data_IF_271653810061
#
_entry.id   IF_271653810061
#
_cell.length_a   1.000
_cell.length_b   1.000
_cell.length_c   1.000
_cell.angle_alpha   90.00
_cell.angle_beta   90.00
_cell.angle_gamma   90.00
#
_symmetry.space_group_name_H-M   'P 1'
#
loop_
_entity.id
_entity.type
_entity.pdbx_description
1 polymer ?
#
# COMPACT_ATOMS: atom_id res chain seq x y z
N UNK A 1 -29.22 0.54 5.17
CA UNK A 1 -29.70 -0.12 4.14
C UNK A 1 -28.68 -1.62 4.54
N UNK A 2 -28.97 -2.51 4.97
CA UNK A 2 -28.52 -4.08 5.36
C UNK A 2 -27.99 -4.53 3.82
N UNK A 3 -26.58 -4.75 3.19
CA UNK A 3 -26.98 -5.48 2.57
C UNK A 3 -27.18 -6.68 2.80
N UNK A 4 -28.51 -7.38 1.98
CA UNK A 4 -28.85 -9.03 2.12
C UNK A 4 -27.52 -9.62 1.42
N UNK A 5 -27.24 -10.41 2.68
CA UNK A 5 -26.56 -11.33 2.08
C UNK A 5 -27.43 -12.48 2.43
N UNK A 6 -27.70 -12.83 0.47
CA UNK A 6 -29.03 -14.07 0.19
C UNK A 6 -28.21 -15.57 0.10
N UNK A 7 -27.32 -15.33 1.14
CA UNK A 7 -26.37 -16.58 1.05
C UNK A 7 -25.46 -16.85 2.66
N UNK A 8 -26.13 -17.34 3.34
CA UNK A 8 -25.14 -18.08 4.43
C UNK A 8 -23.96 -19.24 4.62
N UNK A 9 -23.09 -19.12 4.45
CA UNK A 9 -22.33 -20.10 4.19
C UNK A 9 -22.66 -21.48 5.14
N UNK A 10 -22.53 -22.79 4.61
CA UNK A 10 -22.47 -23.86 5.29
C UNK A 10 -21.85 -24.90 4.85
N UNK A 11 -21.89 -25.91 5.96
CA UNK A 11 -20.79 -27.21 5.11
C UNK A 11 -19.85 -27.13 4.62
N UNK A 12 -19.26 -27.91 3.30
CA UNK A 12 -18.21 -27.58 3.34
C UNK A 12 -17.83 -26.08 2.07
N UNK A 13 -18.89 -25.54 2.04
CA UNK A 13 -18.71 -24.13 1.30
C UNK A 13 -17.65 -23.13 2.40
N UNK A 14 -18.68 -23.55 3.93
CA UNK A 14 -17.89 -22.86 5.38
C UNK A 14 -16.77 -23.49 5.70
N UNK A 15 -16.72 -24.36 5.07
CA UNK A 15 -14.99 -25.85 5.06
C UNK A 15 -13.97 -24.76 4.36
N UNK A 16 -14.51 -24.33 3.13
CA UNK A 16 -13.79 -23.90 1.96
C UNK A 16 -13.36 -22.19 2.66
N UNK A 17 -14.34 -21.54 2.67
CA UNK A 17 -14.13 -19.89 3.62
C UNK A 17 -13.12 -20.05 4.69
N UNK A 18 -13.41 -20.85 5.78
CA UNK A 18 -12.39 -20.62 6.68
C UNK A 18 -11.53 -21.63 7.00
N UNK A 19 -11.13 -22.16 5.95
CA UNK A 19 -9.99 -23.01 5.14
C UNK A 19 -8.77 -21.67 4.98
N UNK A 20 -8.97 -21.03 4.55
CA UNK A 20 -8.31 -19.46 3.42
C UNK A 20 -7.65 -18.86 4.50
N UNK A 21 -6.50 -18.48 4.21
CA UNK A 21 -5.16 -18.08 4.66
C UNK A 21 -5.39 -16.95 5.31
N UNK A 22 -6.29 -16.10 5.10
CA UNK A 22 -6.93 -14.71 5.38
C UNK A 22 -7.97 -15.10 6.59
N UNK A 23 -8.39 -15.88 6.38
CA UNK A 23 -9.03 -16.93 7.82
C UNK A 23 -8.26 -16.70 8.82
N UNK A 24 -8.58 -16.79 9.91
CA UNK A 24 -7.59 -16.87 10.91
C UNK A 24 -7.73 -17.10 12.32
N UNK A 25 -6.92 -18.64 12.82
CA UNK A 25 -7.94 -19.04 13.80
C UNK A 25 -8.18 -18.58 15.01
N UNK A 26 -7.68 -17.00 15.46
CA UNK A 26 -8.34 -16.59 16.37
C UNK A 26 -9.74 -16.05 15.83
N UNK A 27 -10.36 -15.55 14.65
CA UNK A 27 -11.89 -15.21 14.02
C UNK A 27 -12.27 -16.46 14.46
N UNK A 28 -12.03 -17.64 14.12
CA UNK A 28 -13.00 -18.83 14.47
C UNK A 28 -13.04 -19.27 15.79
N UNK A 29 -11.98 -19.31 16.61
CA UNK A 29 -12.11 -19.65 17.99
C UNK A 29 -12.92 -18.37 19.00
N UNK A 30 -13.18 -16.85 18.53
CA UNK A 30 -13.57 -15.96 18.54
C UNK A 30 -15.30 -16.15 18.70
N UNK A 31 -15.85 -16.56 17.64
CA UNK A 31 -17.13 -16.94 17.35
C UNK A 31 -17.08 -18.10 18.10
N UNK A 32 -16.41 -19.10 18.09
CA UNK A 32 -16.60 -20.57 19.31
C UNK A 32 -17.17 -19.71 20.74
N UNK A 33 -15.91 -19.15 20.98
CA UNK A 33 -16.22 -18.78 22.18
C UNK A 33 -17.56 -18.02 22.93
N UNK A 34 -17.72 -16.87 22.02
CA UNK A 34 -19.47 -16.21 22.23
C UNK A 34 -20.00 -17.44 22.13
N UNK A 35 -20.39 -18.99 21.72
CA UNK A 35 -21.27 -19.82 21.39
C UNK A 35 -20.83 -20.01 22.77
N UNK A 36 -19.77 -19.91 23.75
CA UNK A 36 -19.72 -20.65 24.81
C UNK A 36 -18.63 -21.86 24.47
N UNK A 37 -18.20 -22.41 23.41
CA UNK A 37 -17.30 -23.07 23.00
C UNK A 37 -16.05 -23.28 22.99
N UNK A 38 -15.45 -23.66 23.89
CA UNK A 38 -13.83 -23.75 24.04
C UNK A 38 -13.60 -24.88 23.53
N UNK A 39 -12.45 -24.63 22.65
CA UNK A 39 -11.55 -25.93 22.03
C UNK A 39 -10.34 -26.10 22.88
N UNK A 40 -9.93 -27.38 23.06
CA UNK A 40 -8.35 -27.38 23.66
C UNK A 40 -7.29 -27.11 23.16
N UNK A 41 -7.02 -26.65 22.00
CA UNK A 41 -6.73 -26.16 20.98
C UNK A 41 -7.21 -24.86 20.19
N UNK A 42 -6.10 -23.74 19.85
CA UNK A 42 -6.91 -22.75 19.07
C UNK A 42 -6.55 -23.28 17.68
N UNK A 43 -5.75 -24.62 17.13
CA UNK A 43 -5.51 -24.78 15.60
C UNK A 43 -6.85 -25.14 14.93
N UNK A 44 -6.89 -24.49 13.48
CA UNK A 44 -8.08 -24.69 12.61
C UNK A 44 -8.39 -26.43 12.59
N UNK A 45 -7.38 -27.11 12.69
CA UNK A 45 -7.66 -28.71 12.45
C UNK A 45 -8.52 -28.78 13.66
N UNK A 46 -8.72 -28.46 14.98
CA UNK A 46 -10.13 -28.83 15.52
C UNK A 46 -11.04 -27.80 16.18
N UNK A 47 -10.52 -26.50 15.48
CA UNK A 47 -11.77 -25.19 15.65
C UNK A 47 -12.45 -25.51 14.17
N UNK A 48 -12.18 -25.63 13.27
CA UNK A 48 -12.70 -25.54 12.02
C UNK A 48 -14.32 -26.47 12.32
N UNK A 49 -13.83 -27.81 12.45
CA UNK A 49 -14.96 -28.99 12.55
C UNK A 49 -16.08 -28.33 13.42
N UNK A 50 -15.69 -28.07 14.65
CA UNK A 50 -16.65 -27.83 15.64
C UNK A 50 -17.36 -26.46 14.77
N UNK A 51 -16.76 -25.58 14.34
CA UNK A 51 -17.73 -24.79 13.46
C UNK A 51 -18.53 -24.76 12.70
N UNK A 52 -18.17 -25.70 11.46
CA UNK A 52 -19.02 -26.09 10.77
C UNK A 52 -19.94 -27.22 11.02
N UNK A 53 -19.74 -27.81 12.26
CA UNK A 53 -21.27 -28.68 12.68
C UNK A 53 -22.37 -27.62 13.42
N UNK A 54 -22.16 -26.47 13.48
CA UNK A 54 -23.09 -25.34 14.11
C UNK A 54 -22.95 -24.48 12.84
N UNK A 55 -24.18 -24.26 12.62
CA UNK A 55 -24.76 -23.30 11.79
C UNK A 55 -24.23 -21.79 11.96
N UNK A 56 -23.76 -21.05 10.94
CA UNK A 56 -23.78 -20.10 11.44
C UNK A 56 -25.05 -19.00 11.42
N UNK A 57 -25.35 -17.56 12.32
CA UNK A 57 -26.26 -16.95 12.29
C UNK A 57 -26.10 -15.59 11.55
N UNK A 58 -26.94 -15.03 10.81
CA UNK A 58 -26.62 -14.18 9.71
C UNK A 58 -25.74 -12.77 10.32
N UNK A 59 -25.69 -12.31 11.60
CA UNK A 59 -24.48 -11.87 12.11
C UNK A 59 -23.01 -12.19 12.19
N UNK A 60 -23.04 -13.50 12.72
CA UNK A 60 -21.61 -14.04 12.99
C UNK A 60 -21.18 -14.31 11.27
N UNK A 61 -22.00 -15.07 10.15
CA UNK A 61 -21.50 -14.82 8.93
C UNK A 61 -21.36 -13.53 8.20
N UNK A 62 -22.01 -12.43 8.56
CA UNK A 62 -21.15 -11.08 8.75
C UNK A 62 -20.13 -10.73 8.42
N UNK A 63 -19.59 -10.79 10.47
CA UNK A 63 -18.83 -10.57 10.94
C UNK A 63 -17.70 -11.51 10.36
N UNK A 64 -17.71 -12.62 10.13
CA UNK A 64 -16.73 -13.70 9.43
C UNK A 64 -16.04 -12.92 7.72
N UNK A 65 -17.07 -12.70 7.16
CA UNK A 65 -17.49 -12.55 5.83
C UNK A 65 -16.30 -11.01 5.90
N UNK A 66 -16.89 -10.00 6.49
CA UNK A 66 -16.07 -8.65 6.89
C UNK A 66 -14.65 -8.70 7.52
N UNK A 67 -14.29 -9.66 8.53
CA UNK A 67 -13.19 -9.58 8.89
C UNK A 67 -12.06 -10.39 8.37
N UNK A 68 -12.45 -11.14 6.97
CA UNK A 68 -12.06 -11.47 6.13
C UNK A 68 -11.93 -10.32 5.08
N UNK A 69 -12.93 -9.59 4.31
CA UNK A 69 -12.67 -8.64 3.32
C UNK A 69 -12.19 -7.50 3.76
N UNK A 70 -12.07 -7.03 5.60
CA UNK A 70 -11.55 -6.11 6.30
C UNK A 70 -9.64 -6.06 5.97
N UNK A 71 -9.32 -7.46 5.90
CA UNK A 71 -8.13 -8.04 5.77
C UNK A 71 -6.85 -7.70 4.32
N UNK A 72 -8.14 -7.82 3.88
CA UNK A 72 -7.96 -7.84 2.07
C UNK A 72 -7.71 -6.30 1.56
N UNK A 73 -8.18 -5.10 2.40
CA UNK A 73 -8.06 -4.26 1.95
C UNK A 73 -7.13 -3.06 2.29
N UNK A 74 -5.88 -3.51 2.25
CA UNK A 74 -4.40 -3.49 2.25
C UNK A 74 -3.66 -2.37 1.46
N UNK A 75 -4.46 -1.05 1.16
CA UNK A 75 -4.07 -0.08 -0.12
C UNK A 75 -2.70 -0.34 -0.07
N UNK A 76 -2.20 -0.18 -0.99
CA UNK A 76 -0.53 -0.34 -1.45
C UNK A 76 -0.77 1.39 -2.50
N UNK A 77 0.10 1.87 -1.67
CA UNK A 77 0.41 3.44 -2.91
C UNK A 77 1.65 4.08 -3.07
N UNK A 78 1.35 4.01 -4.90
CA UNK A 78 2.53 4.26 -5.31
C UNK A 78 2.36 5.75 -5.75
N UNK A 79 3.38 6.39 -4.84
CA UNK A 79 3.45 8.20 -5.21
C UNK A 79 4.74 8.80 -6.44
N UNK A 80 4.17 9.53 -7.47
CA UNK A 80 4.61 9.77 -8.78
C UNK A 80 4.43 11.90 -8.38
N UNK A 81 5.32 12.31 -9.04
CA UNK A 81 5.78 13.50 -8.94
C UNK A 81 6.42 14.53 -9.78
N UNK A 82 5.47 15.25 -10.79
CA UNK A 82 5.86 15.86 -11.85
C UNK A 82 5.72 17.15 -11.85
N UNK A 83 6.82 17.99 -12.47
CA UNK A 83 6.78 19.75 -12.28
C UNK A 83 5.71 19.95 -13.19
N UNK A 84 5.05 21.39 -12.79
CA UNK A 84 4.27 22.08 -13.59
C UNK A 84 4.87 22.87 -14.36
N UNK A 85 4.31 22.68 -15.56
CA UNK A 85 4.71 23.98 -16.69
C UNK A 85 4.29 24.92 -16.53
N UNK A 86 2.60 24.59 -17.59
CA UNK A 86 1.66 25.34 -17.33
C UNK A 86 0.33 25.11 -16.58
N UNK A 87 -0.46 26.07 -16.09
CA UNK A 87 -1.38 26.16 -15.58
C UNK A 87 -2.38 25.57 -16.11
N UNK A 88 -3.62 24.42 -16.09
CA UNK A 88 -4.49 24.00 -16.70
C UNK A 88 -5.65 23.21 -15.62
N UNK A 89 -6.91 23.31 -15.73
CA UNK A 89 -7.77 22.77 -14.74
C UNK A 89 -7.74 21.07 -15.41
N UNK A 90 -7.06 20.97 -14.35
CA UNK A 90 -7.00 19.11 -14.60
C UNK A 90 -8.38 18.05 -15.07
N UNK A 91 -9.53 18.53 -13.99
CA UNK A 91 -10.63 17.80 -14.73
C UNK A 91 -10.92 18.39 -15.90
N UNK A 92 -10.87 19.63 -16.92
CA UNK A 92 -11.30 19.52 -17.98
C UNK A 92 -10.41 19.08 -18.86
N UNK A 93 -9.13 18.86 -18.08
CA UNK A 93 -8.40 18.45 -19.67
C UNK A 93 -8.04 16.58 -19.57
N UNK A 94 -8.62 16.23 -18.29
CA UNK A 94 -8.37 14.81 -17.85
C UNK A 94 -9.80 13.95 -18.71
N UNK A 95 -10.83 15.03 -18.08
CA UNK A 95 -12.59 14.27 -18.57
C UNK A 95 -12.41 13.80 -19.81
N UNK A 96 -13.04 12.36 -20.00
CA UNK A 96 -12.99 11.79 -20.83
C UNK A 96 -11.70 11.23 -22.65
N UNK A 97 -10.55 11.02 -21.28
CA UNK A 97 -9.45 11.16 -21.93
C UNK A 97 -9.24 9.45 -22.09
N UNK A 98 -9.62 9.11 -21.08
CA UNK A 98 -9.73 7.20 -21.39
C UNK A 98 -10.73 6.47 -21.65
N UNK A 99 -10.99 5.36 -22.21
CA UNK A 99 -11.83 4.74 -22.77
C UNK A 99 -11.43 3.41 -22.04
N UNK A 100 -12.32 2.67 -21.75
CA UNK A 100 -12.45 1.47 -21.23
C UNK A 100 -11.56 0.66 -22.40
N UNK A 101 -11.65 0.58 -23.61
CA UNK A 101 -11.00 0.02 -24.91
C UNK A 101 -9.81 0.05 -24.72
N UNK A 102 -9.14 1.30 -24.31
CA UNK A 102 -7.62 2.17 -24.18
C UNK A 102 -6.83 0.86 -23.15
N UNK A 103 -7.56 0.91 -21.63
CA UNK A 103 -7.26 -0.13 -20.84
C UNK A 103 -6.79 -1.72 -20.98
N UNK A 104 -7.56 -2.47 -21.91
CA UNK A 104 -7.53 -4.07 -21.95
C UNK A 104 -6.50 -4.07 -22.96
N UNK A 105 -5.18 -4.78 -23.19
CA UNK A 105 -4.46 -5.25 -24.06
C UNK A 105 -4.81 -6.33 -24.61
N UNK A 106 -5.57 -7.43 -24.26
CA UNK A 106 -6.10 -8.70 -24.56
C UNK A 106 -7.07 -9.08 -24.77
N UNK A 107 -7.70 -9.44 -25.74
CA UNK A 107 -8.78 -10.63 -25.68
C UNK A 107 -9.03 -12.09 -25.37
N UNK A 108 -7.87 -12.86 -24.77
CA UNK A 108 -7.79 -13.58 -23.98
C UNK A 108 -7.55 -13.81 -22.29
N UNK A 109 -7.71 -12.62 -22.09
CA UNK A 109 -7.84 -12.68 -20.28
C UNK A 109 -9.22 -13.13 -19.65
N UNK A 110 -8.94 -13.57 -18.68
CA UNK A 110 -10.15 -14.12 -17.69
C UNK A 110 -10.38 -12.72 -17.23
N UNK A 111 -10.14 -11.76 -17.50
CA UNK A 111 -10.18 -10.18 -16.88
C UNK A 111 -11.13 -9.62 -17.39
N UNK A 112 -12.15 -8.63 -16.77
CA UNK A 112 -13.25 -7.79 -17.43
C UNK A 112 -12.68 -6.95 -16.30
N UNK A 113 -13.23 -5.49 -16.76
CA UNK A 113 -13.61 -4.07 -16.19
C UNK A 113 -14.97 -4.32 -16.15
N UNK A 114 -14.72 -4.35 -14.62
CA UNK A 114 -16.44 -4.70 -13.97
C UNK A 114 -17.24 -3.45 -13.35
N UNK A 115 -16.00 -1.90 -13.30
CA UNK A 115 -16.67 -0.64 -12.70
C UNK A 115 -15.65 0.09 -13.29
N UNK A 116 -15.97 1.25 -13.44
CA UNK A 116 -15.08 2.38 -14.39
C UNK A 116 -15.53 3.77 -14.48
N UNK A 117 -15.15 4.52 -13.73
CA UNK A 117 -15.77 5.80 -13.77
C UNK A 117 -14.75 6.62 -14.07
N UNK A 118 -14.48 7.51 -15.08
CA UNK A 118 -14.12 8.95 -15.31
C UNK A 118 -13.76 9.87 -14.31
N UNK A 119 -12.67 10.58 -14.79
CA UNK A 119 -12.25 11.43 -13.48
C UNK A 119 -13.46 12.53 -12.74
N UNK A 120 -13.28 12.15 -11.54
CA UNK A 120 -14.20 13.01 -10.58
C UNK A 120 -13.40 13.99 -9.53
N UNK A 121 -13.91 14.99 -9.49
CA UNK A 121 -13.56 15.72 -8.39
C UNK A 121 -13.37 14.89 -6.56
N UNK A 122 -12.48 14.93 -6.30
CA UNK A 122 -11.97 14.32 -5.32
C UNK A 122 -12.42 14.59 -3.50
N UNK A 123 -12.62 16.39 -3.45
CA UNK A 123 -13.31 16.86 -2.88
C UNK A 123 -15.04 17.13 -3.02
N UNK A 124 -15.45 16.57 -4.30
CA UNK A 124 -16.37 17.32 -4.91
C UNK A 124 -16.29 18.90 -5.03
N UNK A 125 -15.36 19.37 -5.12
CA UNK A 125 -15.37 21.02 -4.97
C UNK A 125 -14.29 21.56 -5.95
N UNK A 126 -13.09 20.76 -6.06
CA UNK A 126 -11.84 21.28 -6.92
C UNK A 126 -11.65 20.69 -8.23
N UNK A 127 -11.24 21.35 -9.36
CA UNK A 127 -10.98 20.63 -10.40
C UNK A 127 -9.73 20.18 -10.88
N UNK A 128 -8.60 20.81 -9.38
CA UNK A 128 -7.69 20.26 -9.56
C UNK A 128 -6.72 19.25 -8.55
N UNK A 129 -8.01 18.50 -8.03
CA UNK A 129 -8.17 17.44 -6.96
C UNK A 129 -9.08 16.67 -7.80
N UNK A 130 -8.40 15.54 -8.56
CA UNK A 130 -9.49 14.45 -9.14
C UNK A 130 -9.06 12.94 -9.05
N UNK A 131 -9.82 12.22 -8.74
CA UNK A 131 -9.90 10.91 -8.59
C UNK A 131 -10.34 9.91 -9.76
N UNK A 132 -9.90 8.89 -10.46
CA UNK A 132 -10.69 7.69 -11.11
C UNK A 132 -10.39 6.49 -10.70
N UNK A 133 -11.58 5.97 -10.51
CA UNK A 133 -11.76 4.47 -9.75
C UNK A 133 -12.07 3.51 -11.14
N UNK A 134 -11.54 2.66 -10.86
CA UNK A 134 -12.01 0.97 -11.33
C UNK A 134 -11.86 0.00 -10.22
N UNK A 135 -12.48 -1.22 -10.99
CA UNK A 135 -12.89 -2.59 -10.90
C UNK A 135 -12.80 -3.46 -11.90
N UNK A 136 -11.92 -3.95 -11.24
CA UNK A 136 -11.69 -5.68 -12.66
C UNK A 136 -12.60 -6.62 -11.57
N UNK A 137 -13.00 -7.38 -12.59
CA UNK A 137 -13.49 -8.93 -11.93
C UNK A 137 -12.63 -9.90 -12.81
N UNK A 138 -11.59 -11.03 -12.22
CA UNK A 138 -11.50 -11.68 -12.27
C UNK A 138 -12.40 -13.22 -12.20
N UNK A 139 -12.51 -13.80 -13.49
CA UNK A 139 -13.43 -15.39 -12.98
C UNK A 139 -12.16 -16.54 -13.03
N UNK A 140 -11.91 -16.70 -11.87
CA UNK A 140 -11.07 -18.29 -11.77
C UNK A 140 -12.01 -19.47 -11.80
N UNK A 141 -11.43 -20.36 -12.93
CA UNK A 141 -11.78 -21.47 -12.94
C UNK A 141 -10.98 -22.06 -12.08
N UNK A 142 -11.42 -23.05 -10.94
CA UNK A 142 -10.54 -23.61 -10.05
C UNK A 142 -11.43 -25.15 -10.68
N UNK A 143 -10.15 -26.41 -10.78
CA UNK A 143 -10.81 -27.53 -11.17
C UNK A 143 -11.68 -28.17 -10.54
N UNK A 144 -12.51 -27.58 -9.44
CA UNK A 144 -13.87 -28.08 -8.63
C UNK A 144 -14.94 -27.12 -8.97
N UNK A 145 -15.33 -27.52 -11.04
CA UNK A 145 -16.46 -26.71 -10.89
C UNK A 145 -17.06 -25.59 -10.96
N UNK A 146 -16.83 -24.69 -9.96
CA UNK A 146 -17.24 -23.48 -9.16
C UNK A 146 -16.43 -22.72 -9.78
N UNK A 147 -17.04 -21.43 -10.89
CA UNK A 147 -16.63 -20.66 -11.36
C UNK A 147 -16.80 -19.61 -9.74
N UNK A 148 -15.59 -19.16 -10.00
CA UNK A 148 -14.90 -18.25 -8.57
C UNK A 148 -15.01 -16.63 -9.32
N UNK A 149 -15.36 -15.43 -8.82
CA UNK A 149 -15.19 -14.06 -9.33
C UNK A 149 -14.71 -13.78 -7.79
N UNK A 150 -13.68 -13.06 -8.39
CA UNK A 150 -12.76 -11.94 -7.58
C UNK A 150 -12.76 -10.68 -8.41
N UNK A 151 -13.30 -9.60 -7.19
CA UNK A 151 -12.95 -8.21 -7.45
C UNK A 151 -12.04 -7.37 -6.96
N UNK A 152 -11.35 -6.94 -7.74
CA UNK A 152 -10.24 -5.94 -7.62
C UNK A 152 -10.37 -4.67 -7.43
N UNK A 153 -9.96 -4.04 -6.44
CA UNK A 153 -10.18 -2.58 -7.16
C UNK A 153 -8.87 -1.24 -6.79
N UNK A 154 -8.76 -0.26 -7.89
CA UNK A 154 -7.70 0.54 -7.74
C UNK A 154 -8.18 2.05 -8.06
N UNK A 155 -7.53 2.88 -8.13
CA UNK A 155 -8.00 4.37 -8.25
C UNK A 155 -6.91 4.94 -8.60
N UNK A 156 -6.55 5.99 -9.39
CA UNK A 156 -5.82 6.93 -9.78
C UNK A 156 -6.07 8.65 -9.01
N UNK A 157 -5.22 9.29 -8.33
CA UNK A 157 -5.54 10.12 -7.57
C UNK A 157 -4.51 10.97 -8.51
N UNK A 158 -5.15 12.34 -8.73
CA UNK A 158 -4.11 13.26 -9.24
C UNK A 158 -4.25 14.85 -8.52
N UNK A 159 -3.36 15.16 -7.87
CA UNK A 159 -3.63 16.90 -7.30
C UNK A 159 -2.36 18.00 -7.72
N UNK A 160 -2.96 18.90 -7.81
CA UNK A 160 -1.96 19.86 -7.80
C UNK A 160 -1.72 20.19 -6.25
N UNK A 161 -0.62 20.24 -6.37
CA UNK A 161 -0.01 20.82 -4.33
C UNK A 161 1.15 22.23 -5.15
N UNK A 162 0.94 23.01 -4.37
CA UNK A 162 1.29 24.46 -4.47
C UNK A 162 2.36 24.44 -2.72
N UNK A 163 3.42 24.32 -3.11
CA UNK A 163 4.08 24.54 -1.51
C UNK A 163 4.73 25.98 -1.76
N UNK A 164 4.47 26.94 -1.78
CA UNK A 164 4.21 28.19 -1.93
C UNK A 164 5.50 28.99 -2.67
N UNK A 165 6.34 28.32 -3.50
CA UNK A 165 7.14 28.25 -4.65
C UNK A 165 7.74 27.93 -5.85
N UNK A 166 6.72 26.52 -5.72
CA UNK A 166 6.51 26.28 -7.23
C UNK A 166 5.27 25.08 -7.02
N UNK A 167 4.35 25.04 -8.17
CA UNK A 167 3.34 23.74 -8.28
C UNK A 167 3.72 22.53 -9.02
N UNK A 168 3.48 21.88 -8.16
CA UNK A 168 3.98 20.16 -8.28
C UNK A 168 2.35 19.77 -8.91
N UNK A 169 2.75 18.89 -9.80
CA UNK A 169 1.51 17.74 -9.77
C UNK A 169 1.99 16.66 -8.91
N UNK A 170 1.26 16.11 -8.06
CA UNK A 170 1.07 14.80 -7.17
C UNK A 170 0.30 13.61 -7.70
N UNK A 171 0.70 12.79 -8.05
CA UNK A 171 -0.22 11.18 -8.59
C UNK A 171 -0.14 10.20 -7.96
N UNK A 172 -1.32 9.68 -7.32
CA UNK A 172 -0.72 8.71 -6.40
C UNK A 172 -1.60 7.35 -7.54
N UNK A 173 -0.99 6.39 -7.46
CA UNK A 173 -1.97 4.99 -7.30
C UNK A 173 -2.07 4.17 -6.92
N UNK A 174 -3.30 4.29 -5.96
CA UNK A 174 -4.19 3.17 -5.10
C UNK A 174 -4.25 1.89 -5.28
N UNK A 175 -3.94 0.84 -4.43
CA UNK A 175 -4.44 -0.40 -5.08
C UNK A 175 -4.59 -0.98 -4.02
N UNK A 176 -5.74 -2.02 -3.87
CA UNK A 176 -6.55 -2.45 -2.57
C UNK A 176 -5.36 -3.81 -2.79
N UNK A 177 -5.49 -4.30 -3.77
CA UNK A 177 -4.98 -5.46 -4.40
C UNK A 177 -3.89 -5.44 -5.10
N UNK A 178 -2.29 -5.94 -4.91
CA UNK A 178 -1.30 -5.96 -5.60
C UNK A 178 -1.40 -7.26 -6.31
N UNK A 179 -2.43 -7.55 -7.24
CA UNK A 179 -2.96 -8.40 -8.50
C UNK A 179 -1.78 -7.69 -9.52
N UNK A 180 -1.27 -8.74 -10.27
CA UNK A 180 0.03 -8.29 -11.38
C UNK A 180 -1.44 -7.58 -12.55
N UNK A 181 -2.30 -7.54 -12.60
CA UNK A 181 -3.44 -6.89 -13.77
C UNK A 181 -4.36 -5.61 -12.93
N UNK A 182 -4.18 -5.25 -12.06
CA UNK A 182 -4.68 -4.31 -11.01
C UNK A 182 -3.33 -3.08 -11.39
N UNK A 183 -2.05 -3.61 -11.16
CA UNK A 183 -1.08 -2.81 -11.82
C UNK A 183 -0.87 -2.64 -13.10
N UNK A 184 -1.06 -3.49 -14.09
CA UNK A 184 -0.71 -3.09 -15.57
C UNK A 184 -2.21 -2.01 -15.63
N UNK A 185 -2.82 -2.49 -15.59
CA UNK A 185 -4.16 -1.07 -15.59
C UNK A 185 -3.85 -0.27 -15.19
N UNK A 186 -3.86 -0.09 -14.20
CA UNK A 186 -3.34 1.51 -13.60
C UNK A 186 -2.02 2.02 -14.28
N UNK A 187 -0.90 1.20 -14.59
CA UNK A 187 0.33 1.50 -15.00
C UNK A 187 -0.29 2.36 -16.72
N UNK A 188 -1.46 2.01 -17.26
CA UNK A 188 -1.85 1.98 -18.25
C UNK A 188 -2.41 3.42 -18.08
N UNK A 189 -3.30 3.40 -17.36
CA UNK A 189 -4.10 4.57 -16.75
C UNK A 189 -2.56 5.82 -16.73
N UNK A 190 -2.11 5.88 -16.03
CA UNK A 190 -1.05 6.47 -15.24
C UNK A 190 -0.56 7.36 -17.47
N UNK A 191 -0.26 6.31 -17.84
CA UNK A 191 0.59 6.07 -19.43
C UNK A 191 -0.02 7.14 -19.91
N UNK A 192 -1.15 6.64 -20.23
CA UNK A 192 -1.88 7.79 -21.00
C UNK A 192 -2.23 9.28 -20.46
N UNK A 193 -2.19 9.37 -18.62
CA UNK A 193 -2.83 10.97 -18.74
C UNK A 193 -0.99 11.53 -18.69
N UNK A 194 -0.43 11.04 -18.56
CA UNK A 194 1.12 11.49 -18.44
C UNK A 194 1.31 11.73 -19.94
N UNK A 195 0.98 10.74 -20.67
CA UNK A 195 1.15 11.06 -22.44
C UNK A 195 0.33 12.50 -22.94
N UNK A 196 -1.04 12.48 -22.31
CA UNK A 196 -2.25 13.54 -22.62
C UNK A 196 -1.41 14.87 -21.94
N UNK A 197 -0.73 15.20 -20.50
CA UNK A 197 -0.44 16.38 -19.53
C UNK A 197 0.88 16.73 -20.90
N UNK A 198 1.72 16.08 -21.22
CA UNK A 198 3.32 16.47 -21.70
C UNK A 198 2.36 17.40 -22.98
N UNK A 199 1.86 16.34 -24.28
CA UNK A 199 0.93 16.55 -25.22
C UNK A 199 0.56 18.29 -25.35
N UNK A 200 -0.08 18.18 -24.21
CA UNK A 200 -1.24 19.45 -23.55
C UNK A 200 0.11 20.46 -22.94
N UNK A 201 1.81 20.68 -22.77
CA UNK A 201 2.54 20.99 -22.22
C UNK A 201 1.99 21.43 -20.96
N UNK A 202 1.31 20.43 -20.05
CA UNK A 202 0.65 21.05 -18.93
C UNK A 202 1.82 20.62 -17.14
N UNK A 203 2.84 19.48 -18.03
CA UNK A 203 3.54 19.24 -17.06
C UNK A 203 5.50 18.85 -17.89
N UNK A 204 5.92 19.08 -16.93
CA UNK A 204 7.28 18.95 -17.67
C UNK A 204 7.53 16.61 -18.01
N UNK A 205 8.72 16.80 -18.77
CA UNK A 205 9.04 15.27 -18.90
C UNK A 205 10.00 15.45 -17.56
N UNK A 206 9.67 14.02 -16.98
CA UNK A 206 10.13 13.62 -15.66
C UNK A 206 10.95 12.42 -15.78
N UNK A 207 11.93 12.53 -15.31
CA UNK A 207 13.09 10.70 -15.76
C UNK A 207 12.18 9.97 -15.32
N UNK A 208 11.96 8.72 -15.63
CA UNK A 208 11.18 7.39 -15.29
C UNK A 208 9.21 7.83 -15.06
N UNK A 209 8.98 9.20 -15.49
CA UNK A 209 7.71 9.11 -15.18
C UNK A 209 7.10 9.50 -13.92
N UNK A 210 7.96 10.33 -13.43
CA UNK A 210 7.91 11.02 -11.93
C UNK A 210 8.14 9.79 -10.68
N UNK A 211 8.35 8.30 -10.86
CA UNK A 211 8.60 7.60 -10.00
C UNK A 211 9.31 8.08 -8.94
N UNK A 212 9.66 7.68 -7.63
CA UNK A 212 10.73 7.23 -6.66
C UNK A 212 11.26 6.14 -6.83
N UNK A 213 12.54 5.92 -7.53
CA UNK A 213 12.88 4.83 -7.84
C UNK A 213 14.64 4.70 -6.62
N UNK A 214 14.54 3.12 -6.54
CA UNK A 214 15.75 2.55 -5.26
C UNK A 214 16.79 4.02 -5.53
N UNK A 215 17.36 3.76 -7.02
CA UNK A 215 18.76 4.20 -7.67
C UNK A 215 18.66 6.20 -7.75
N UNK A 216 17.47 6.68 -7.31
CA UNK A 216 17.48 7.69 -7.02
C UNK A 216 18.37 8.54 -5.76
N UNK A 217 18.44 7.75 -5.08
CA UNK A 217 19.12 7.95 -3.55
C UNK A 217 20.84 7.26 -3.80
N UNK A 218 21.57 8.04 -3.48
CA UNK A 218 23.23 7.68 -2.39
C UNK A 218 22.23 7.06 -1.20
N UNK A 219 23.16 5.62 -1.24
CA UNK A 219 22.88 4.45 0.21
C UNK A 219 22.61 5.27 1.48
N UNK A 220 23.65 6.75 1.97
CA UNK A 220 23.65 7.27 3.13
C UNK A 220 22.36 8.35 2.70
N UNK A 221 21.61 8.63 2.07
CA UNK A 221 20.50 9.80 1.51
C UNK A 221 19.74 8.73 1.79
N UNK A 222 19.49 7.52 1.31
CA UNK A 222 18.44 6.48 1.11
C UNK A 222 18.38 6.33 2.59
N UNK A 223 19.17 5.74 3.32
CA UNK A 223 18.72 5.73 5.09
C UNK A 223 18.02 6.79 5.54
N UNK A 224 19.21 7.92 5.37
CA UNK A 224 18.25 9.28 6.20
C UNK A 224 16.76 9.75 5.43
N UNK A 225 16.49 9.16 4.37
CA UNK A 225 15.15 9.44 3.64
C UNK A 225 14.34 8.45 3.98
N UNK A 226 14.40 7.54 4.00
CA UNK A 226 13.22 6.70 4.81
C UNK A 226 13.13 7.03 5.99
N UNK A 227 14.24 7.41 7.41
CA UNK A 227 14.50 7.29 8.18
C UNK A 227 13.43 8.96 8.79
N UNK A 228 14.00 9.72 7.93
CA UNK A 228 12.97 10.70 8.08
C UNK A 228 12.03 11.06 7.66
N UNK A 229 11.63 10.09 6.81
CA UNK A 229 10.28 10.23 6.25
C UNK A 229 9.28 9.69 6.68
N UNK A 230 9.48 8.26 7.79
CA UNK A 230 9.07 7.48 8.76
C UNK A 230 9.10 8.63 10.53
N UNK A 231 10.03 9.84 10.61
CA UNK A 231 9.74 10.31 12.05
C UNK A 231 8.93 11.96 11.93
N UNK A 232 9.01 12.45 11.08
CA UNK A 232 9.12 13.62 10.47
C UNK A 232 7.54 14.23 10.05
N UNK A 233 6.41 13.77 10.96
CA UNK A 233 4.81 14.13 10.61
C UNK A 233 4.45 14.85 11.79
N UNK A 234 3.86 16.42 10.76
CA UNK A 234 3.67 17.35 11.84
C UNK A 234 1.87 17.91 11.64
N UNK A 235 1.24 16.56 11.42
CA UNK A 235 -0.03 16.71 11.27
C UNK A 235 -1.07 16.11 11.69
N UNK A 236 -2.56 15.80 11.95
CA UNK A 236 -3.30 15.24 12.00
C UNK A 236 -3.50 14.55 13.44
N UNK A 237 -3.18 14.97 14.36
CA UNK A 237 -2.50 14.29 15.37
C UNK A 237 -2.00 12.86 15.49
N UNK A 238 -1.27 12.66 14.40
CA UNK A 238 -0.45 11.41 13.73
C UNK A 238 0.63 11.58 14.31
N UNK A 239 1.57 10.61 15.42
CA UNK A 239 2.52 10.59 16.04
C UNK A 239 3.37 9.92 16.53
N UNK A 240 4.50 9.92 15.81
CA UNK A 240 5.37 9.13 15.22
C UNK A 240 5.36 8.41 16.71
N UNK A 241 5.86 6.68 16.84
CA UNK A 241 6.47 5.83 18.10
C UNK A 241 8.20 5.53 18.04
N UNK A 242 7.90 4.86 17.19
CA UNK A 242 9.39 4.16 16.81
C UNK A 242 9.53 3.57 15.47
N UNK A 243 10.29 3.09 15.44
CA UNK A 243 10.47 2.44 14.07
C UNK A 243 10.68 1.01 14.44
N UNK A 244 10.03 -0.24 14.04
CA UNK A 244 9.82 -1.54 14.13
C UNK A 244 11.03 -2.25 14.13
N UNK A 245 11.02 -2.39 12.81
CA UNK A 245 11.93 -3.08 11.61
C UNK A 245 12.39 -2.75 10.75
N UNK A 246 13.54 -2.98 9.76
CA UNK A 246 14.40 -2.74 8.38
C UNK A 246 14.92 -3.44 8.14
N UNK A 247 14.84 -3.62 6.67
CA UNK A 247 15.36 -4.53 6.19
C UNK A 247 16.36 -3.85 5.45
N UNK A 248 17.68 -4.20 5.13
CA UNK A 248 18.47 -4.03 4.14
C UNK A 248 19.65 -4.70 3.78
N UNK A 249 20.10 -4.70 2.44
CA UNK A 249 20.76 -6.27 2.02
C UNK A 249 22.32 -5.21 2.23
N UNK A 250 23.76 -5.96 2.21
CA UNK A 250 24.98 -5.35 1.78
C UNK A 250 24.89 -4.94 0.54
N UNK A 251 25.36 -3.50 -0.25
CA UNK A 251 26.07 -3.32 -1.25
C UNK A 251 27.11 -3.93 -1.91
N UNK A 252 26.88 -4.81 -2.48
CA UNK A 252 27.89 -5.86 -3.16
C UNK A 252 28.96 -5.02 -4.45
N UNK A 253 28.38 -3.56 -4.69
CA UNK A 253 29.34 -3.07 -5.46
C UNK A 253 29.97 -2.03 -4.72
N UNK A 254 29.79 -1.74 -3.11
CA UNK A 254 30.76 -0.78 -2.82
C UNK A 254 31.74 -1.40 -2.27
N UNK A 255 33.10 -0.28 -2.00
CA UNK A 255 34.37 -0.45 -2.09
C UNK A 255 34.36 -0.23 -0.15
N UNK A 256 34.82 -2.00 0.08
CA UNK A 256 34.89 -2.64 1.56
C UNK A 256 36.43 -2.01 1.91
N UNK A 257 37.55 -2.07 0.87
CA UNK A 257 38.61 -2.05 1.07
C UNK A 257 39.26 -1.19 2.51
N UNK A 258 38.69 -0.08 2.20
CA UNK A 258 38.86 1.26 3.64
C UNK A 258 38.68 0.34 5.15
N UNK A 259 37.28 -0.64 5.09
CA UNK A 259 36.91 -0.73 6.10
C UNK A 259 36.69 -1.79 6.50
N UNK A 260 37.88 -3.09 6.39
CA UNK A 260 38.22 -4.49 6.95
C UNK A 260 36.67 -4.81 8.02
N UNK A 261 36.81 -3.73 9.40
CA UNK A 261 36.14 -4.23 10.20
C UNK A 261 34.65 -4.26 10.11
N UNK A 262 34.33 -3.70 9.13
CA UNK A 262 32.64 -3.88 8.94
C UNK A 262 32.14 -4.99 8.02
N UNK A 263 32.90 -5.61 7.07
CA UNK A 263 32.51 -6.57 6.62
C UNK A 263 32.72 -7.96 7.48
N UNK A 264 33.90 -8.19 8.52
CA UNK A 264 33.84 -9.35 9.13
C UNK A 264 33.01 -9.54 10.60
N UNK A 265 31.90 -8.43 10.40
CA UNK A 265 31.11 -8.83 11.66
C UNK A 265 29.85 -8.35 11.78
N UNK A 266 29.40 -7.34 10.67
CA UNK A 266 27.89 -7.13 10.16
C UNK A 266 27.53 -7.53 8.90
N UNK A 267 28.47 -7.02 7.95
CA UNK A 267 28.11 -7.15 6.38
C UNK A 267 28.75 -8.38 5.99
N UNK A 268 28.53 -9.24 5.82
CA UNK A 268 28.95 -10.51 4.82
C UNK A 268 28.22 -10.33 3.63
N UNK A 269 29.22 -10.76 2.60
CA UNK A 269 28.62 -10.72 1.24
C UNK A 269 28.13 -11.41 0.98
N UNK A 270 28.09 -13.12 1.43
CA UNK A 270 26.76 -13.72 1.23
C UNK A 270 25.31 -13.71 1.84
N UNK A 271 25.35 -12.67 2.72
CA UNK A 271 24.06 -12.22 3.15
C UNK A 271 22.90 -11.57 2.26
N UNK A 272 22.23 -12.23 1.48
CA UNK A 272 21.22 -11.38 0.22
C UNK A 272 20.53 -10.60 1.40
N UNK A 273 20.28 -10.63 2.62
CA UNK A 273 19.00 -9.56 3.43
C UNK A 273 19.40 -9.68 4.80
N UNK A 274 19.31 -8.54 5.87
CA UNK A 274 19.33 -8.68 6.86
C UNK A 274 18.12 -7.94 7.30
N UNK A 275 17.44 -8.47 7.99
CA UNK A 275 16.32 -7.86 9.02
C UNK A 275 16.35 -7.57 10.16
N UNK A 276 16.01 -6.73 10.74
CA UNK A 276 16.38 -6.12 12.12
C UNK A 276 14.94 -5.61 13.04
N UNK A 277 14.56 -6.34 14.10
CA UNK A 277 13.37 -5.82 14.46
C UNK A 277 13.24 -5.29 16.08
N UNK A 278 13.08 -4.27 16.52
CA UNK A 278 13.07 -3.75 17.75
C UNK A 278 12.88 -2.27 18.24
N UNK A 279 12.97 -1.51 19.40
CA UNK A 279 13.30 -0.22 18.86
C UNK A 279 15.00 0.67 18.31
N UNK A 280 14.43 0.87 16.75
CA UNK A 280 15.81 0.92 15.95
C UNK A 280 16.30 2.48 15.94
N UNK A 281 15.32 3.62 16.41
CA UNK A 281 15.60 4.36 16.55
C UNK A 281 16.94 5.15 16.39
N UNK A 282 17.69 4.97 17.71
CA UNK A 282 19.22 5.05 18.09
C UNK A 282 20.26 4.31 17.49
N UNK A 283 19.46 3.08 16.93
CA UNK A 283 20.74 2.16 16.29
C UNK A 283 20.79 2.42 15.05
N UNK A 284 19.70 3.17 13.77
CA UNK A 284 19.86 3.61 12.57
C UNK A 284 20.65 4.72 12.49
N UNK A 285 20.12 5.84 13.14
CA UNK A 285 19.79 7.18 13.33
C UNK A 285 21.83 7.47 14.03
N UNK A 286 22.42 6.74 15.35
CA UNK A 286 23.48 7.31 15.78
C UNK A 286 24.81 5.58 15.77
N UNK A 287 24.38 4.59 15.84
CA UNK A 287 24.98 3.50 16.49
C UNK A 287 25.18 2.76 14.79
N UNK A 288 24.59 2.73 13.66
CA UNK A 288 24.85 2.56 12.05
C UNK A 288 25.04 3.64 11.15
N UNK A 289 25.56 4.81 11.87
CA UNK A 289 25.52 5.96 10.84
C UNK A 289 26.68 5.62 9.76
N UNK A 290 27.84 4.64 10.18
CA UNK A 290 28.93 4.44 9.84
C UNK A 290 28.63 3.37 8.91
N UNK A 291 27.71 2.64 8.57
CA UNK A 291 27.47 1.51 7.66
C UNK A 291 26.56 2.35 6.99
N UNK A 292 26.10 3.44 6.78
CA UNK A 292 25.79 3.63 6.00
C UNK A 292 25.74 3.52 4.56
N UNK A 293 26.46 3.93 4.18
CA UNK A 293 27.51 3.98 2.80
C UNK A 293 27.33 2.51 2.11
N UNK A 294 27.20 1.60 2.83
CA UNK A 294 27.66 0.48 2.68
C UNK A 294 26.31 -0.25 2.66
N UNK A 295 24.67 -0.47 2.84
CA UNK A 295 24.26 -0.79 2.37
C UNK A 295 22.61 -0.26 1.99
N UNK A 296 22.08 -1.17 1.11
CA UNK A 296 20.94 -0.63 0.46
C UNK A 296 19.51 -1.34 1.24
N UNK A 297 19.25 -0.47 2.00
CA UNK A 297 17.75 -0.09 3.00
C UNK A 297 16.57 0.01 1.28
N UNK A 298 16.13 -1.38 2.06
CA UNK A 298 14.91 -1.51 1.19
C UNK A 298 13.44 -1.36 1.51
N UNK A 299 13.15 -1.69 3.54
CA UNK A 299 11.99 -0.96 3.75
C UNK A 299 12.20 -0.87 4.81
N UNK A 300 11.19 0.24 5.45
CA UNK A 300 11.35 0.80 7.25
C UNK A 300 9.79 0.47 7.66
N UNK A 301 9.50 -0.18 8.59
CA UNK A 301 8.04 -0.21 9.20
C UNK A 301 8.46 0.69 10.62
N UNK A 302 7.53 1.42 10.28
CA UNK A 302 7.37 2.24 11.84
C UNK A 302 5.71 2.18 12.60
N UNK A 303 5.57 2.79 14.04
CA UNK A 303 4.77 2.67 14.80
C UNK A 303 4.29 4.04 14.78
N UNK A 304 3.11 4.44 14.70
CA UNK A 304 2.66 5.79 15.31
C UNK A 304 1.18 5.58 16.06
N UNK A 305 1.44 6.75 17.10
CA UNK A 305 0.04 6.92 17.57
C UNK A 305 -1.28 7.98 16.84
N UNK A 306 -2.60 7.21 16.88
CA UNK A 306 -3.51 8.59 16.43
C UNK A 306 -4.47 8.95 17.28
N UNK A 307 -4.37 10.22 17.68
CA UNK A 307 -5.54 11.07 17.56
C UNK A 307 -6.65 11.54 16.76
N UNK A 308 -7.75 11.58 16.62
CA UNK A 308 -8.46 11.91 15.82
C UNK A 308 -9.73 12.43 16.35
N UNK A 309 -9.74 13.45 16.99
CA UNK A 309 -11.05 14.03 17.41
C UNK A 309 -11.44 13.11 18.62
N UNK A 310 -12.36 12.18 18.70
CA UNK A 310 -12.89 11.26 19.93
C UNK A 310 -11.86 10.23 20.13
N UNK A 311 -11.61 9.37 19.05
CA UNK A 311 -11.00 8.57 18.63
C UNK A 311 -9.18 8.44 19.09
N UNK A 312 -8.63 7.82 19.55
CA UNK A 312 -7.51 7.17 19.81
C UNK A 312 -6.58 5.63 19.24
N UNK A 313 -5.85 5.72 19.03
CA UNK A 313 -5.01 4.05 18.07
C UNK A 313 -4.33 4.25 17.75
N UNK A 314 -3.58 3.26 17.48
CA UNK A 314 -2.13 3.02 16.87
C UNK A 314 -2.42 2.44 15.46
N UNK A 315 -1.46 2.67 14.19
CA UNK A 315 -1.01 3.11 13.20
C UNK A 315 0.14 2.01 13.43
N UNK A 316 0.49 1.27 11.80
CA UNK A 316 1.87 1.02 11.41
C UNK A 316 1.83 1.11 9.94
N UNK A 317 2.78 1.79 8.78
CA UNK A 317 2.83 2.54 8.32
C UNK A 317 4.57 1.72 7.70
N UNK A 318 4.46 0.85 6.64
CA UNK A 318 5.27 0.13 5.74
C UNK A 318 5.92 1.22 4.52
N UNK A 319 7.26 1.59 5.13
CA UNK A 319 7.56 2.29 3.35
C UNK A 319 8.43 1.46 2.69
N UNK A 320 8.21 1.01 1.64
CA UNK A 320 9.48 0.03 1.46
C UNK A 320 9.26 0.24 -0.46
N UNK A 321 10.96 -0.20 -1.01
CA UNK A 321 10.65 -0.97 -2.51
C UNK A 321 10.61 -2.23 -2.28
N UNK A 322 9.56 -2.56 -2.65
CA UNK A 322 8.84 -3.62 -2.60
C UNK A 322 9.11 -4.86 -3.44
N UNK A 323 9.64 -4.27 -4.90
CA UNK A 323 10.54 -5.26 -5.77
C UNK A 323 11.72 -5.34 -6.13
N UNK A 324 12.54 -5.29 -4.74
CA UNK A 324 13.62 -4.93 -5.08
C UNK A 324 14.20 -6.46 -4.48
N UNK A 325 15.50 -7.16 -5.71
CA UNK A 325 15.28 -8.81 -5.81
C UNK A 325 14.46 -9.94 -5.06
N UNK A 326 13.13 -9.53 -5.88
CA UNK A 326 12.09 -10.76 -6.28
C UNK A 326 12.16 -10.94 -7.34
N UNK A 327 12.23 -10.05 -8.84
CA UNK A 327 11.86 -10.29 -9.54
C UNK A 327 12.99 -9.42 -10.87
N UNK A 328 14.30 -9.51 -10.49
CA UNK A 328 15.26 -8.88 -11.23
C UNK A 328 15.06 -7.18 -11.41
N UNK A 329 13.98 -6.73 -10.62
CA UNK A 329 13.86 -5.36 -10.63
C UNK A 329 15.26 -4.84 -10.02
N UNK A 330 16.34 -4.29 -10.79
CA UNK A 330 17.40 -3.91 -10.08
C UNK A 330 17.39 -2.01 -9.48
N UNK A 331 15.84 -1.43 -9.84
CA UNK A 331 15.47 -0.02 -9.58
C UNK A 331 13.98 -0.07 -9.34
N UNK A 332 13.30 -0.61 -8.10
CA UNK A 332 12.01 -0.50 -7.85
C UNK A 332 11.68 0.64 -7.53
N UNK A 333 10.19 1.06 -7.57
CA UNK A 333 9.85 2.27 -7.15
C UNK A 333 9.30 1.85 -5.30
N UNK A 334 9.58 3.31 -4.72
CA UNK A 334 9.27 3.56 -3.63
C UNK A 334 7.65 3.03 -3.53
N UNK A 335 7.25 2.14 -2.63
CA UNK A 335 5.58 2.00 -2.33
C UNK A 335 5.41 1.86 -0.76
N UNK A 336 4.31 2.89 -0.63
CA UNK A 336 4.05 3.00 1.22
C UNK A 336 2.83 2.16 1.45
N UNK A 337 2.52 1.37 2.26
CA UNK A 337 1.63 1.00 2.50
C UNK A 337 0.98 0.94 3.85
N UNK A 338 0.33 1.39 4.38
CA UNK A 338 -0.64 1.29 5.70
C UNK A 338 -1.25 0.12 6.25
N UNK A 339 0.21 -0.72 7.13
CA UNK A 339 0.21 -1.82 7.03
C UNK A 339 -1.04 -2.05 8.49
N UNK A 340 -1.61 -1.59 9.03
CA UNK A 340 -2.63 -1.48 10.27
C UNK A 340 -3.27 0.11 11.08
N UNK A 341 -4.55 -0.28 10.98
CA UNK A 341 -4.87 0.96 11.78
C UNK A 341 -5.43 0.18 12.85
N UNK A 342 -5.73 0.44 14.04
CA UNK A 342 -6.55 0.35 15.13
C UNK A 342 -6.84 1.53 16.31
N UNK A 343 -8.54 1.91 15.68
CA UNK A 343 -9.11 2.88 16.81
C UNK A 343 -9.71 2.20 17.46
N UNK A 344 -9.93 2.63 18.61
CA UNK A 344 -10.65 2.27 19.60
C UNK A 344 -12.34 3.16 19.26
N UNK A 345 -14.04 1.79 19.07
CA UNK A 345 -14.66 2.85 18.57
C UNK A 345 -15.57 3.38 17.40
N UNK A 346 -14.16 3.37 16.38
CA UNK A 346 -14.82 3.69 14.81
C UNK A 346 -15.50 3.05 13.82
N UNK A 347 -15.97 3.28 13.61
CA UNK A 347 -16.72 2.76 12.33
C UNK A 347 -15.85 2.24 10.86
N UNK A 348 -15.98 1.50 10.05
CA UNK A 348 -14.60 1.49 9.18
C UNK A 348 -14.70 2.57 8.21
N UNK A 349 -16.09 3.29 8.35
CA UNK A 349 -15.69 4.50 7.12
C UNK A 349 -14.77 5.68 7.40
N UNK A 350 -15.12 5.99 8.90
CA UNK A 350 -13.92 6.67 9.65
C UNK A 350 -12.85 6.52 9.77
N UNK A 351 -12.37 4.89 9.63
CA UNK A 351 -11.26 4.16 9.24
C UNK A 351 -10.78 4.94 8.11
N UNK A 352 -11.40 4.71 7.33
CA UNK A 352 -10.40 5.03 5.89
C UNK A 352 -10.53 6.28 5.51
N UNK A 353 -11.24 7.31 6.02
CA UNK A 353 -11.30 8.97 6.25
C UNK A 353 -9.94 9.30 6.94
N UNK A 354 -9.68 8.17 8.11
CA UNK A 354 -8.33 8.55 8.90
C UNK A 354 -7.19 8.43 7.83
N UNK A 355 -7.10 7.09 7.07
CA UNK A 355 -6.40 6.35 6.55
C UNK A 355 -5.85 7.65 5.06
N UNK A 356 -7.29 8.16 5.04
CA UNK A 356 -6.86 8.87 3.39
C UNK A 356 -5.69 10.33 4.18
N UNK A 357 -6.47 10.61 5.36
CA UNK A 357 -5.10 11.94 5.69
C UNK A 357 -4.09 11.65 5.90
N UNK A 358 -3.92 10.70 6.72
CA UNK A 358 -2.36 10.23 7.23
C UNK A 358 -1.67 9.83 6.03
N UNK A 359 -2.47 9.56 4.86
CA UNK A 359 -1.64 9.53 3.49
C UNK A 359 -1.40 10.75 2.58
N UNK A 360 -2.34 11.69 3.15
CA UNK A 360 -1.96 12.91 2.39
C UNK A 360 -0.76 13.95 3.15
N UNK A 361 -0.67 13.40 4.52
CA UNK A 361 0.47 14.11 5.29
C UNK A 361 1.39 13.18 4.93
N UNK A 362 1.78 12.03 4.82
CA UNK A 362 3.07 11.26 3.72
C UNK A 362 3.21 11.77 3.17
N UNK A 363 2.56 12.04 2.02
CA UNK A 363 2.69 12.26 0.63
C UNK A 363 3.80 13.59 0.79
N UNK A 364 2.99 15.05 1.06
CA UNK A 364 3.19 16.22 1.38
C UNK A 364 4.94 15.99 1.95
N UNK A 365 5.04 15.26 2.98
CA UNK A 365 6.17 15.20 3.38
C UNK A 365 7.21 14.78 2.64
N UNK A 366 6.68 13.41 2.07
CA UNK A 366 7.64 12.84 0.82
C UNK A 366 8.19 13.83 -0.34
N UNK A 367 7.03 14.90 -0.74
CA UNK A 367 7.59 15.59 -1.46
C UNK A 367 8.46 16.78 -0.81
N UNK A 368 8.54 16.98 0.03
CA UNK A 368 9.70 17.99 0.58
C UNK A 368 11.24 17.19 0.86
N UNK A 369 11.00 16.15 1.26
CA UNK A 369 12.62 15.02 1.35
C UNK A 369 13.08 14.69 0.18
N UNK A 370 11.83 14.27 -0.83
CA UNK A 370 12.66 14.26 -2.05
C UNK A 370 13.29 15.22 -2.90
N UNK A 371 13.29 16.72 -2.37
CA UNK A 371 13.86 17.48 -2.85
C UNK A 371 15.14 17.50 -2.31
N UNK A 372 15.59 17.02 -0.40
CA UNK A 372 16.41 17.21 -0.31
C UNK A 372 17.74 16.04 -0.34
N UNK A 373 16.70 14.58 -0.68
CA UNK A 373 17.69 13.59 -0.64
C UNK A 373 17.82 13.07 -2.04
N UNK A 374 16.99 13.10 -2.70
CA UNK A 374 17.20 12.60 -4.27
C UNK A 374 18.82 13.50 -4.84
N UNK A 375 19.26 12.41 -5.80
CA UNK A 375 20.46 12.44 -7.26
C UNK A 375 20.08 13.68 -7.57
N UNK A 376 20.86 14.66 -7.62
CA UNK A 376 20.88 15.99 -8.58
C UNK A 376 20.98 15.01 -10.34
#
# INVERSE_FOLDING_TARGET
MRNKIDFIPSGDELKNLVGQMNCTATIINNILRERGVFCSSSEKTITVPNLITSFLSPEESYELLQSIKTKEKLDKVNFRNFEIDNDAELLEELSGCIDVDDLISNEYTNIEISDFNDFTSLDGKSNNSIIMEFELCRKDILDDWYITEKFFRGSVEIKKDYDGVRAQLLMNVKLNHTSPETKEISERIVSLVESKLLKDQIIKDSPHGGKVLFNDFENEYRVSFLSELAKQHIGYEFYYKKIDDVHFNPDKDADYSTQPQLVTNFLEKDIEQYRVKGDLDKIISIKWKHIHPYVKVTKVLASYTIAHGKYEGDCKVSYEFSDYGRKNSLNPELCITVVNIKMKGASQERLNEIQDLIMRQIETRKAELLRKYKKL
#
